data_IF_630646903840
#
_entry.id   IF_630646903840
#
_cell.length_a   1.000
_cell.length_b   1.000
_cell.length_c   1.000
_cell.angle_alpha   90.00
_cell.angle_beta   90.00
_cell.angle_gamma   90.00
#
_symmetry.space_group_name_H-M   'P 1'
#
loop_
_entity.id
_entity.type
_entity.pdbx_description
1 polymer ?
#
# COMPACT_ATOMS: atom_id res chain seq x y z
N UNK A 1 32.68 -14.21 13.64
CA UNK A 1 31.50 -14.85 13.49
C UNK A 1 30.41 -13.72 14.32
N UNK A 2 29.58 -13.12 14.00
CA UNK A 2 29.04 -11.71 14.10
C UNK A 2 27.53 -12.66 14.29
N UNK A 3 26.76 -13.23 15.53
CA UNK A 3 25.34 -14.15 15.33
C UNK A 3 24.33 -12.78 14.73
N UNK A 4 23.31 -13.44 14.30
CA UNK A 4 22.61 -12.72 13.59
C UNK A 4 21.25 -13.35 14.50
N UNK A 5 20.75 -12.57 15.36
CA UNK A 5 19.84 -12.34 16.42
C UNK A 5 18.65 -12.53 16.03
N UNK A 6 18.01 -12.02 14.61
CA UNK A 6 16.69 -12.06 14.47
C UNK A 6 16.42 -13.52 13.72
N UNK A 7 17.09 -13.85 13.71
CA UNK A 7 17.29 -15.70 12.36
C UNK A 7 16.68 -16.69 13.62
N UNK A 8 17.08 -16.27 14.68
CA UNK A 8 16.81 -17.51 15.58
C UNK A 8 15.50 -17.84 16.29
N UNK A 9 15.29 -19.09 16.86
CA UNK A 9 13.81 -19.65 17.14
C UNK A 9 13.12 -18.43 18.33
N UNK A 10 14.15 -17.95 19.23
CA UNK A 10 14.10 -17.03 20.34
C UNK A 10 13.44 -15.96 19.69
N UNK A 11 13.76 -15.15 18.72
CA UNK A 11 13.53 -13.97 18.40
C UNK A 11 11.86 -14.07 17.30
N UNK A 12 11.76 -15.63 16.92
CA UNK A 12 10.19 -15.46 16.29
C UNK A 12 9.66 -15.88 17.34
N UNK A 13 10.02 -16.77 18.90
CA UNK A 13 9.13 -16.63 19.82
C UNK A 13 8.77 -15.21 20.41
N UNK A 14 9.55 -14.60 20.20
CA UNK A 14 9.36 -12.95 21.17
C UNK A 14 8.24 -11.90 20.05
N UNK A 15 8.65 -11.88 18.88
CA UNK A 15 7.71 -11.53 18.01
C UNK A 15 5.99 -12.10 18.10
N UNK A 16 6.17 -13.20 18.62
CA UNK A 16 4.66 -13.92 19.17
C UNK A 16 3.91 -12.94 20.36
N UNK A 17 5.07 -12.89 21.30
CA UNK A 17 4.33 -12.56 22.85
C UNK A 17 4.10 -11.25 22.85
N UNK A 18 4.89 -10.12 21.69
CA UNK A 18 4.77 -8.82 22.40
C UNK A 18 3.40 -8.08 21.26
N UNK A 19 2.64 -8.84 20.58
CA UNK A 19 1.70 -8.35 19.86
C UNK A 19 1.97 -7.16 18.67
N UNK A 20 2.97 -7.38 18.50
CA UNK A 20 3.77 -6.11 17.52
C UNK A 20 3.14 -6.01 16.64
N UNK A 21 2.18 -5.05 15.88
CA UNK A 21 1.52 -4.52 14.88
C UNK A 21 2.34 -3.23 14.49
N UNK A 22 3.58 -3.05 14.03
CA UNK A 22 4.25 -2.22 13.09
C UNK A 22 3.92 -2.56 11.99
N UNK A 23 3.51 -1.63 11.22
CA UNK A 23 3.45 -1.68 9.82
C UNK A 23 4.40 -2.09 8.68
N UNK A 24 5.20 -3.28 8.72
CA UNK A 24 6.69 -3.80 8.43
C UNK A 24 6.14 -4.07 6.92
N UNK A 25 5.92 -2.67 6.05
CA UNK A 25 5.63 -2.48 4.38
C UNK A 25 7.27 -3.65 4.23
N UNK A 26 7.12 -4.89 3.54
CA UNK A 26 6.66 -5.10 2.33
C UNK A 26 6.50 -6.72 2.45
N UNK A 27 5.06 -7.41 1.95
CA UNK A 27 5.33 -8.98 1.95
C UNK A 27 5.59 -8.25 0.20
N UNK A 28 6.59 -8.99 -0.50
CA UNK A 28 6.70 -9.25 -2.27
C UNK A 28 5.90 -10.24 -2.56
N UNK A 29 4.89 -9.85 -2.83
CA UNK A 29 3.82 -10.57 -3.19
C UNK A 29 4.08 -10.78 -4.51
N UNK A 30 4.87 -12.03 -4.83
CA UNK A 30 4.52 -12.98 -6.11
C UNK A 30 3.51 -13.51 -6.29
N UNK A 31 2.40 -12.80 -6.82
CA UNK A 31 1.31 -13.24 -7.34
C UNK A 31 1.16 -14.69 -8.20
N UNK A 32 0.69 -15.63 -7.92
CA UNK A 32 0.23 -16.64 -8.78
C UNK A 32 -1.28 -16.59 -8.77
N UNK A 33 -2.09 -17.08 -10.03
CA UNK A 33 -3.60 -16.21 -10.75
C UNK A 33 -4.38 -17.01 -9.75
N UNK A 34 -3.68 -18.85 -9.45
CA UNK A 34 -4.47 -19.26 -8.69
C UNK A 34 -5.10 -19.05 -7.50
N UNK A 35 -4.59 -17.87 -7.06
CA UNK A 35 -4.81 -16.91 -5.43
C UNK A 35 -6.16 -15.98 -5.58
N UNK A 36 -6.24 -15.61 -6.69
CA UNK A 36 -7.03 -13.80 -6.91
C UNK A 36 -8.16 -14.24 -6.90
N UNK A 37 -9.13 -13.69 -5.96
CA UNK A 37 -10.13 -13.98 -5.34
C UNK A 37 -10.65 -12.55 -5.81
N UNK A 38 -12.68 -12.64 -6.27
CA UNK A 38 -12.88 -11.49 -6.72
C UNK A 38 -13.95 -10.99 -5.62
N UNK A 39 -14.44 -10.00 -5.78
CA UNK A 39 -15.85 -9.23 -5.53
C UNK A 39 -16.62 -8.45 -6.15
N UNK A 40 -17.61 -7.83 -6.32
CA UNK A 40 -18.41 -6.91 -7.03
C UNK A 40 -17.59 -5.51 -7.32
N UNK A 41 -16.81 -5.09 -6.67
CA UNK A 41 -15.75 -4.05 -6.83
C UNK A 41 -14.42 -4.51 -7.14
N UNK A 42 -13.96 -5.17 -7.55
CA UNK A 42 -13.03 -6.09 -8.03
C UNK A 42 -11.68 -7.24 -7.16
N UNK A 43 -10.97 -7.21 -7.36
CA UNK A 43 -9.79 -8.01 -7.24
C UNK A 43 -9.14 -7.74 -6.07
N UNK A 44 -9.84 -9.22 -5.05
CA UNK A 44 -8.51 -9.11 -3.51
C UNK A 44 -7.80 -10.43 -3.40
N UNK A 45 -7.02 -10.75 -2.66
CA UNK A 45 -6.46 -11.50 -1.54
C UNK A 45 -6.61 -11.24 -0.47
N UNK A 46 -6.49 -12.51 0.32
CA UNK A 46 -6.57 -12.41 1.93
C UNK A 46 -5.16 -12.70 2.09
N UNK A 47 -4.69 -12.11 3.07
CA UNK A 47 -3.02 -11.98 3.79
C UNK A 47 -3.26 -13.35 4.97
N UNK A 48 -2.22 -13.11 5.15
CA UNK A 48 -1.87 -13.87 6.55
C UNK A 48 -2.75 -12.83 7.90
N UNK A 49 -3.28 -13.66 8.56
CA UNK A 49 -4.27 -12.72 9.80
C UNK A 49 -5.12 -11.95 9.32
N UNK A 50 -5.78 -13.00 8.76
CA UNK A 50 -7.21 -12.64 8.33
C UNK A 50 -7.31 -11.03 7.56
N UNK A 51 -6.12 -9.99 7.21
CA UNK A 51 -6.21 -9.36 5.99
C UNK A 51 -6.54 -9.15 4.66
N UNK A 52 -6.58 -7.94 4.36
CA UNK A 52 -6.81 -8.21 2.75
C UNK A 52 -6.23 -6.99 2.13
N UNK A 53 -5.95 -7.42 0.53
CA UNK A 53 -5.28 -6.81 -0.24
C UNK A 53 -5.75 -6.47 -1.85
N UNK A 54 -6.36 -5.48 -1.88
CA UNK A 54 -6.95 -5.28 -3.72
C UNK A 54 -6.32 -5.25 -4.60
N UNK A 55 -6.17 -5.92 -5.61
CA UNK A 55 -5.29 -5.78 -6.83
C UNK A 55 -5.46 -5.01 -8.35
N UNK A 56 -4.35 -5.28 -8.87
CA UNK A 56 -4.86 -4.92 -10.27
C UNK A 56 -4.35 -6.38 -10.98
N UNK A 57 -4.78 -6.26 -12.68
CA UNK A 57 -4.11 -7.19 -13.80
C UNK A 57 -3.57 -5.91 -14.73
N UNK A 58 -2.06 -6.32 -15.56
CA UNK A 58 -2.44 -6.16 -16.28
C UNK A 58 -1.30 -6.45 -17.40
N UNK A 59 -0.79 -6.39 -18.88
CA UNK A 59 -0.23 -6.95 -19.79
C UNK A 59 1.00 -6.47 -19.34
N UNK A 60 1.74 -7.54 -19.31
CA UNK A 60 3.41 -7.50 -18.83
C UNK A 60 3.89 -7.48 -20.19
N UNK A 61 3.56 -7.85 -21.40
CA UNK A 61 3.71 -7.77 -22.72
C UNK A 61 3.36 -6.42 -23.47
N UNK A 62 3.50 -5.29 -23.89
CA UNK A 62 2.86 -4.17 -24.80
C UNK A 62 3.60 -3.35 -25.58
N UNK A 63 2.79 -2.48 -26.44
CA UNK A 63 3.56 -1.94 -27.53
C UNK A 63 3.25 -0.94 -27.37
N UNK A 64 3.71 -0.05 -26.61
CA UNK A 64 3.98 1.40 -26.10
C UNK A 64 4.19 2.34 -26.71
N UNK A 65 5.12 2.15 -27.94
CA UNK A 65 5.07 3.31 -29.00
C UNK A 65 4.22 3.09 -30.16
N UNK A 66 3.68 1.51 -30.15
CA UNK A 66 2.25 1.65 -31.34
C UNK A 66 1.03 2.44 -30.55
N UNK A 67 0.90 1.98 -29.66
CA UNK A 67 -0.41 3.10 -28.99
C UNK A 67 -0.26 4.11 -28.16
N UNK A 68 1.37 4.80 -28.36
CA UNK A 68 1.29 6.08 -27.73
C UNK A 68 0.65 6.20 -25.95
N UNK A 69 0.42 4.91 -25.55
CA UNK A 69 0.44 4.88 -23.95
C UNK A 69 1.20 3.25 -23.70
N UNK A 70 1.10 3.35 -22.12
CA UNK A 70 1.53 2.29 -21.55
C UNK A 70 0.15 1.54 -21.10
N UNK A 71 0.72 0.14 -20.99
CA UNK A 71 -0.31 -1.09 -20.36
C UNK A 71 -0.97 -0.08 -19.25
N UNK A 72 -3.02 -0.53 -19.35
CA UNK A 72 -3.59 -0.35 -18.41
C UNK A 72 -3.67 -1.13 -17.16
N UNK A 73 -3.80 -0.68 -15.90
CA UNK A 73 -3.95 -1.44 -14.79
C UNK A 73 -5.80 -2.04 -14.94
N UNK A 74 -5.83 -3.19 -14.96
CA UNK A 74 -7.41 -3.51 -14.72
C UNK A 74 -8.07 -3.76 -13.13
N UNK A 75 -8.69 -3.54 -12.65
CA UNK A 75 -8.81 -3.83 -11.30
C UNK A 75 -10.38 -4.36 -11.09
N UNK A 76 -11.08 -4.90 -12.00
CA UNK A 76 -12.14 -5.69 -11.77
C UNK A 76 -12.35 -6.50 -13.35
N UNK A 77 -13.30 -7.58 -13.29
CA UNK A 77 -13.59 -8.24 -14.79
C UNK A 77 -14.37 -7.41 -15.70
N UNK A 78 -13.37 -6.57 -16.34
CA UNK A 78 -13.98 -6.05 -17.51
C UNK A 78 -13.41 -7.27 -18.90
N UNK A 79 -14.48 -6.26 -20.48
CA UNK A 79 -13.68 -7.30 -21.30
C UNK A 79 -13.02 -7.11 -21.94
N UNK A 80 -11.31 -6.63 -21.38
CA UNK A 80 -10.37 -6.57 -21.95
C UNK A 80 -9.74 -8.32 -21.31
N UNK A 81 -9.82 -8.36 -19.53
CA UNK A 81 -9.36 -9.07 -18.85
C UNK A 81 -10.33 -10.26 -19.43
N UNK A 82 -11.60 -10.81 -19.80
CA UNK A 82 -11.87 -11.87 -20.09
C UNK A 82 -11.42 -12.33 -21.18
N UNK A 83 -11.38 -11.33 -22.62
CA UNK A 83 -10.11 -12.23 -23.35
C UNK A 83 -8.95 -12.07 -23.59
N UNK A 84 -8.34 -11.60 -23.11
CA UNK A 84 -6.60 -11.43 -22.18
C UNK A 84 -5.98 -11.77 -21.29
N UNK A 85 -7.46 -12.00 -20.78
CA UNK A 85 -7.30 -12.48 -18.94
C UNK A 85 -5.91 -13.24 -18.57
N UNK A 86 -5.61 -14.97 -19.02
CA UNK A 86 -4.87 -15.24 -19.01
C UNK A 86 -3.32 -14.96 -19.59
N UNK A 87 -2.76 -14.22 -19.89
CA UNK A 87 -1.72 -13.34 -20.53
C UNK A 87 -1.23 -12.23 -19.57
N UNK A 88 -2.05 -11.46 -18.14
CA UNK A 88 -1.90 -10.50 -17.47
C UNK A 88 -1.14 -11.18 -16.82
N UNK A 89 -0.38 -10.53 -15.68
CA UNK A 89 -0.07 -10.42 -14.80
C UNK A 89 -0.70 -9.27 -13.27
N UNK A 90 -0.40 -9.89 -12.06
CA UNK A 90 -1.24 -9.27 -11.04
C UNK A 90 -0.26 -8.21 -10.49
N UNK A 91 -0.53 -7.15 -9.89
CA UNK A 91 -0.03 -5.99 -8.80
C UNK A 91 -0.92 -5.55 -8.20
N UNK A 92 -0.25 -4.69 -6.99
CA UNK A 92 -0.58 -4.22 -5.77
C UNK A 92 -0.23 -3.21 -5.82
N UNK A 93 0.37 -2.27 -6.87
CA UNK A 93 0.54 -1.25 -6.84
C UNK A 93 0.40 -0.39 -8.62
N UNK A 94 0.49 1.14 -9.10
CA UNK A 94 0.55 1.65 -9.97
C UNK A 94 2.05 1.79 -10.45
N UNK A 95 2.75 1.71 -9.99
CA UNK A 95 4.55 1.75 -10.49
C UNK A 95 4.67 -0.18 -10.99
N UNK A 96 5.01 -0.65 -12.13
CA UNK A 96 5.24 -1.76 -12.26
C UNK A 96 6.27 -1.94 -13.73
N UNK A 97 6.63 -2.96 -13.62
CA UNK A 97 7.55 -3.45 -14.87
C UNK A 97 7.09 -4.34 -16.01
N UNK A 98 7.38 -3.92 -17.18
CA UNK A 98 6.40 -4.15 -18.30
C UNK A 98 7.74 -4.86 -19.60
N UNK A 99 7.36 -5.65 -20.41
CA UNK A 99 8.30 -5.88 -21.55
C UNK A 99 7.96 -5.16 -22.72
N UNK A 100 8.36 -4.09 -23.14
CA UNK A 100 8.44 -3.31 -24.24
C UNK A 100 8.39 -4.46 -25.61
N UNK A 101 7.89 -4.49 -26.77
CA UNK A 101 7.76 -5.47 -27.63
C UNK A 101 8.22 -4.50 -28.89
N UNK A 102 7.85 -3.18 -29.05
CA UNK A 102 8.20 -2.17 -29.96
C UNK A 102 9.76 -1.73 -29.46
N UNK A 103 10.36 -1.63 -28.27
CA UNK A 103 11.79 -1.42 -27.84
C UNK A 103 12.68 -2.57 -27.74
N UNK A 104 12.05 -3.81 -27.41
CA UNK A 104 12.69 -4.90 -27.01
C UNK A 104 13.08 -4.90 -25.88
N UNK A 105 12.90 -4.08 -24.93
CA UNK A 105 13.07 -3.70 -23.71
C UNK A 105 12.60 -3.78 -22.41
N UNK A 106 12.92 -3.94 -21.05
CA UNK A 106 12.32 -3.44 -19.77
C UNK A 106 11.65 -2.17 -19.83
N UNK A 107 10.81 -1.70 -19.02
CA UNK A 107 10.03 -0.49 -19.31
C UNK A 107 9.25 -0.19 -17.67
N UNK A 108 9.92 0.47 -16.78
CA UNK A 108 9.03 0.62 -15.82
C UNK A 108 8.27 2.29 -15.53
N UNK A 109 6.84 1.92 -15.35
CA UNK A 109 5.63 2.94 -15.54
C UNK A 109 4.83 2.57 -14.26
N UNK A 110 4.03 4.14 -14.11
CA UNK A 110 3.29 4.22 -13.56
C UNK A 110 2.13 3.72 -13.92
N UNK A 111 1.45 2.71 -14.14
CA UNK A 111 -0.24 2.06 -15.07
C UNK A 111 -1.18 2.67 -14.39
N UNK A 112 -1.75 3.59 -15.45
CA UNK A 112 -3.49 4.03 -15.23
C UNK A 112 -4.35 3.05 -14.85
N UNK A 113 -5.04 3.27 -14.16
CA UNK A 113 -6.42 2.24 -13.66
C UNK A 113 -7.12 2.41 -15.52
N UNK A 114 -7.47 1.09 -16.37
CA UNK A 114 -8.17 0.83 -17.17
C UNK A 114 -9.45 2.24 -17.67
N UNK A 115 -9.69 2.82 -18.25
CA UNK A 115 -10.29 3.81 -18.68
C UNK A 115 -12.16 3.32 -18.42
N UNK A 116 -12.52 1.68 -18.65
CA UNK A 116 -13.33 1.04 -18.39
C UNK A 116 -13.69 0.57 -17.27
N UNK A 117 -12.62 0.36 -16.50
CA UNK A 117 -12.95 -0.23 -15.20
C UNK A 117 -13.16 1.06 -14.01
N UNK A 118 -12.77 2.44 -14.57
CA UNK A 118 -12.89 3.56 -14.02
C UNK A 118 -14.14 4.26 -14.27
N UNK A 119 -14.88 3.71 -15.06
CA UNK A 119 -16.19 4.30 -15.70
C UNK A 119 -16.51 3.18 -14.79
N UNK A 120 -17.02 2.27 -14.95
CA UNK A 120 -17.58 1.13 -13.93
C UNK A 120 -17.58 1.62 -12.15
N UNK A 121 -16.52 1.97 -11.81
CA UNK A 121 -16.06 2.37 -10.65
C UNK A 121 -17.19 4.02 -10.29
N UNK A 122 -17.34 5.00 -11.11
CA UNK A 122 -18.00 6.05 -11.20
C UNK A 122 -19.36 5.78 -11.09
N UNK A 123 -20.01 5.13 -12.29
CA UNK A 123 -21.59 4.68 -12.21
C UNK A 123 -22.13 3.81 -11.14
N UNK A 124 -21.61 3.01 -11.11
CA UNK A 124 -22.12 1.94 -10.45
C UNK A 124 -22.28 2.29 -8.79
N UNK A 125 -20.72 2.56 -8.41
CA UNK A 125 -20.40 2.87 -7.48
C UNK A 125 -20.21 4.05 -6.52
N UNK A 126 -20.65 5.23 -7.21
CA UNK A 126 -20.35 6.67 -7.31
C UNK A 126 -19.12 7.00 -6.51
N UNK A 127 -17.93 6.44 -7.13
CA UNK A 127 -16.90 6.56 -6.66
C UNK A 127 -15.98 7.49 -7.68
N UNK A 128 -15.32 8.80 -7.10
CA UNK A 128 -14.54 9.83 -7.63
C UNK A 128 -13.52 9.35 -7.37
N UNK A 129 -12.43 9.29 -8.07
CA UNK A 129 -10.97 8.74 -8.04
C UNK A 129 -10.27 10.09 -7.90
N UNK A 130 -10.54 11.28 -8.68
CA UNK A 130 -9.92 12.30 -9.58
C UNK A 130 -8.88 11.83 -10.51
N UNK A 131 -7.66 11.56 -10.21
CA UNK A 131 -6.65 10.67 -11.40
C UNK A 131 -6.72 9.13 -11.19
N UNK A 132 -6.98 8.38 -12.25
CA UNK A 132 -7.09 7.10 -12.07
C UNK A 132 -5.68 6.41 -11.91
N UNK A 133 -5.13 6.64 -10.24
CA UNK A 133 -4.08 5.52 -10.75
C UNK A 133 -4.65 4.70 -9.10
N UNK A 134 -3.47 3.75 -9.19
CA UNK A 134 -4.21 2.61 -8.23
C UNK A 134 -4.39 3.26 -6.45
N UNK A 135 -3.19 3.80 -6.07
CA UNK A 135 -3.83 4.17 -4.48
C UNK A 135 -4.63 5.38 -4.59
N UNK A 136 -4.98 5.97 -5.64
CA UNK A 136 -6.13 6.64 -5.64
C UNK A 136 -8.03 5.44 -5.42
N UNK A 137 -7.56 4.72 -6.38
CA UNK A 137 -8.68 3.68 -6.40
C UNK A 137 -8.78 3.48 -5.05
N UNK A 138 -7.62 2.47 -4.27
CA UNK A 138 -7.60 2.29 -2.85
C UNK A 138 -8.22 3.19 -1.68
N UNK A 139 -7.67 4.65 -2.28
CA UNK A 139 -7.88 5.33 -0.99
C UNK A 139 -9.70 6.14 -1.30
N UNK A 140 -9.76 5.98 -2.54
CA UNK A 140 -11.51 6.61 -2.75
C UNK A 140 -12.64 5.52 -2.69
N UNK A 141 -12.00 4.22 -2.16
CA UNK A 141 -12.69 3.09 -1.78
C UNK A 141 -13.17 3.21 -0.28
N UNK A 142 -12.52 3.48 0.22
CA UNK A 142 -12.66 4.14 1.79
C UNK A 142 -13.41 5.17 2.55
N UNK A 143 -13.26 6.15 0.83
CA UNK A 143 -13.95 7.43 1.55
C UNK A 143 -15.18 7.53 1.09
N UNK A 144 -16.13 6.36 0.28
CA UNK A 144 -17.43 6.02 0.30
C UNK A 144 -17.91 5.11 0.75
N UNK A 145 -18.90 5.30 1.71
CA UNK A 145 -19.55 4.51 2.57
C UNK A 145 -20.82 3.23 2.07
N UNK A 146 -20.40 3.58 0.61
CA UNK A 146 -20.90 2.42 -0.13
C UNK A 146 -19.59 1.44 0.14
N UNK A 147 -18.49 1.57 -0.07
CA UNK A 147 -17.51 0.83 -0.13
C UNK A 147 -16.57 0.59 0.43
N UNK A 148 -16.36 1.34 1.89
CA UNK A 148 -15.45 1.47 2.74
C UNK A 148 -15.37 -0.25 3.65
N UNK A 149 -14.17 -0.18 3.86
CA UNK A 149 -14.18 -1.66 4.26
C UNK A 149 -14.81 -1.82 5.58
N UNK A 150 -15.44 -2.65 6.44
CA UNK A 150 -16.10 -2.87 7.22
C UNK A 150 -15.41 -3.71 8.62
N UNK A 151 -15.00 -4.79 8.44
CA UNK A 151 -14.01 -6.26 9.05
C UNK A 151 -12.99 -5.14 9.35
N UNK A 152 -12.90 -5.06 10.65
CA UNK A 152 -11.73 -5.04 11.69
C UNK A 152 -10.72 -5.88 11.96
N UNK A 153 -9.62 -5.52 12.43
CA UNK A 153 -8.89 -6.38 13.02
C UNK A 153 -8.62 -6.45 14.69
N UNK A 154 -8.01 -7.67 15.61
CA UNK A 154 -8.03 -7.68 17.00
C UNK A 154 -7.31 -6.43 17.56
N UNK A 155 -7.00 -5.32 16.49
CA UNK A 155 -6.12 -3.76 17.09
C UNK A 155 -7.06 -2.49 16.50
N UNK A 156 -8.35 -3.15 15.67
CA UNK A 156 -9.48 -2.33 15.76
C UNK A 156 -9.16 -1.86 14.25
N UNK A 157 -8.27 -2.22 13.51
CA UNK A 157 -8.25 -1.15 12.02
C UNK A 157 -8.74 -2.00 11.37
N UNK A 158 -9.07 -1.58 9.97
CA UNK A 158 -9.72 -2.25 8.85
C UNK A 158 -8.75 -3.49 8.49
N UNK A 159 -9.37 -4.07 8.49
CA UNK A 159 -8.20 -5.89 7.23
C UNK A 159 -7.66 -5.23 6.19
N UNK A 160 -7.52 -4.31 5.60
CA UNK A 160 -6.84 -3.71 4.66
C UNK A 160 -6.19 -2.59 4.84
N UNK A 161 -5.83 -1.97 6.23
CA UNK A 161 -5.58 -0.82 6.74
C UNK A 161 -4.04 -0.69 6.45
N UNK A 162 -2.86 -1.58 6.02
CA UNK A 162 -1.72 -2.00 5.42
C UNK A 162 -1.83 -1.54 3.80
N UNK A 163 -2.68 -1.40 3.44
CA UNK A 163 -2.54 -1.08 1.74
C UNK A 163 -3.06 0.60 1.78
N UNK A 164 -4.09 0.95 2.45
CA UNK A 164 -4.97 2.03 2.75
C UNK A 164 -3.29 2.53 3.36
N UNK A 165 -2.87 2.53 4.48
CA UNK A 165 -1.79 3.51 5.28
C UNK A 165 -0.64 3.33 4.02
N UNK A 166 -0.29 2.36 3.57
CA UNK A 166 1.40 2.39 2.01
C UNK A 166 0.51 3.48 1.04
N UNK A 167 -0.62 3.37 0.44
CA UNK A 167 -1.44 4.32 -0.34
C UNK A 167 -1.61 5.56 -0.30
N UNK A 168 -1.36 6.11 1.15
CA UNK A 168 -1.36 7.42 0.97
C UNK A 168 -0.71 8.15 1.37
N UNK A 169 1.23 6.97 2.27
CA UNK A 169 1.72 7.64 2.43
C UNK A 169 3.22 7.62 0.91
N UNK A 170 2.04 7.26 -0.12
CA UNK A 170 2.87 6.85 -1.66
C UNK A 170 2.15 8.61 -2.48
N UNK A 171 1.12 7.90 -2.30
CA UNK A 171 0.37 9.50 -2.91
C UNK A 171 1.07 11.11 -1.98
N UNK A 172 1.38 10.79 -0.69
CA UNK A 172 2.46 12.36 -0.29
C UNK A 172 3.78 11.78 -0.51
N UNK A 173 3.98 10.90 -1.26
CA UNK A 173 5.54 10.80 -1.82
C UNK A 173 6.89 10.09 -0.38
N UNK A 174 5.96 9.54 0.49
CA UNK A 174 6.82 9.52 1.73
C UNK A 174 7.34 10.82 2.46
N UNK A 175 6.68 11.33 2.03
CA UNK A 175 7.22 12.59 2.99
C UNK A 175 6.27 13.06 4.02
N UNK A 176 7.13 13.02 5.30
CA UNK A 176 6.86 13.71 6.60
C UNK A 176 5.83 15.23 6.31
N UNK A 177 4.47 15.28 6.88
CA UNK A 177 3.98 16.33 7.20
C UNK A 177 3.88 17.34 7.76
N UNK A 178 4.49 17.38 8.95
CA UNK A 178 5.01 18.12 9.94
C UNK A 178 6.52 18.49 9.78
N UNK A 179 7.51 17.71 9.61
CA UNK A 179 9.14 18.09 9.25
C UNK A 179 9.57 18.16 8.20
N UNK A 180 8.93 17.74 7.04
CA UNK A 180 9.48 17.60 5.38
C UNK A 180 10.32 16.57 5.36
N UNK A 181 10.75 15.62 6.19
CA UNK A 181 11.96 14.48 5.92
C UNK A 181 11.05 13.61 5.05
N UNK A 182 12.00 13.20 4.11
CA UNK A 182 11.45 12.71 3.01
C UNK A 182 11.97 11.21 2.68
N UNK A 183 11.78 10.10 3.01
CA UNK A 183 12.54 8.64 2.70
C UNK A 183 13.09 8.82 1.11
N UNK A 184 14.61 8.33 1.59
CA UNK A 184 15.65 8.65 0.40
C UNK A 184 15.30 6.97 -0.58
N UNK A 185 14.78 6.25 -0.13
CA UNK A 185 14.96 5.16 -1.14
C UNK A 185 13.84 4.17 0.10
N UNK A 186 13.15 2.95 -0.34
CA UNK A 186 12.09 1.85 -0.19
C UNK A 186 12.37 1.33 0.76
N UNK A 187 14.24 1.38 1.69
CA UNK A 187 14.13 0.81 3.12
C UNK A 187 14.03 1.82 4.18
N UNK A 188 14.12 3.04 3.41
CA UNK A 188 13.16 3.93 4.62
C UNK A 188 11.90 4.17 4.84
N UNK A 189 11.03 3.92 3.56
CA UNK A 189 9.87 4.05 3.62
C UNK A 189 8.75 3.17 5.23
N UNK A 190 9.86 2.79 5.81
CA UNK A 190 9.82 1.81 7.66
C UNK A 190 9.58 3.32 8.57
N UNK A 191 9.87 4.11 8.15
CA UNK A 191 9.84 5.34 9.01
C UNK A 191 9.57 6.37 8.99
N UNK A 192 8.77 6.02 7.99
CA UNK A 192 6.98 7.27 7.74
C UNK A 192 5.88 6.39 8.05
N UNK A 193 4.98 6.93 9.04
CA UNK A 193 3.60 6.15 9.48
C UNK A 193 2.46 6.75 8.99
N UNK A 194 1.27 6.28 9.07
CA UNK A 194 0.19 6.95 8.95
C UNK A 194 -0.58 7.24 10.16
N UNK A 195 -0.61 8.52 10.43
CA UNK A 195 -1.61 8.94 11.78
C UNK A 195 -3.02 9.23 11.92
N UNK A 196 -4.07 8.97 12.18
CA UNK A 196 -5.63 9.34 11.94
C UNK A 196 -5.84 10.07 13.25
N UNK A 197 -5.86 11.16 12.41
CA UNK A 197 -5.57 12.90 13.04
C UNK A 197 -6.78 12.93 14.15
N UNK A 198 -7.89 12.61 13.96
CA UNK A 198 -9.18 11.94 15.05
C UNK A 198 -8.94 10.73 16.09
N UNK A 199 -8.02 9.84 15.61
CA UNK A 199 -7.71 8.62 16.53
C UNK A 199 -8.64 7.39 15.94
N UNK A 200 -9.70 7.51 15.35
CA UNK A 200 -10.98 6.70 15.86
C UNK A 200 -9.58 6.06 14.00
N UNK A 201 -9.18 4.83 14.31
CA UNK A 201 -8.58 4.09 13.37
C UNK A 201 -9.72 3.37 12.00
N UNK A 202 -10.77 3.45 12.11
CA UNK A 202 -11.60 2.70 10.79
C UNK A 202 -12.12 4.22 10.31
N UNK A 203 -11.33 5.50 10.44
CA UNK A 203 -11.81 6.84 9.57
C UNK A 203 -11.12 6.86 8.66
N UNK A 204 -10.88 6.28 7.73
CA UNK A 204 -10.08 6.34 6.51
C UNK A 204 -9.72 7.32 5.44
N UNK A 205 -11.13 8.23 5.58
CA UNK A 205 -11.03 9.64 4.63
C UNK A 205 -9.93 10.30 4.50
N UNK A 206 -9.22 10.65 3.34
CA UNK A 206 -8.07 11.07 2.97
C UNK A 206 -7.57 12.32 4.16
N UNK A 207 -8.78 12.93 4.33
CA UNK A 207 -8.54 14.53 5.31
C UNK A 207 -8.36 13.95 6.61
N UNK A 208 -8.45 12.50 7.40
CA UNK A 208 -8.74 12.70 8.59
C UNK A 208 -7.01 11.83 9.23
N UNK A 209 -6.16 11.41 7.64
CA UNK A 209 -5.07 10.52 7.61
C UNK A 209 -3.60 11.87 7.63
N UNK A 210 -2.67 11.26 7.87
CA UNK A 210 -1.55 12.40 7.95
C UNK A 210 -0.35 11.48 7.94
N UNK A 211 0.50 11.63 6.31
CA UNK A 211 1.57 10.85 6.59
C UNK A 211 3.21 11.79 7.68
N UNK A 212 3.26 11.14 8.81
CA UNK A 212 4.51 11.50 10.12
C UNK A 212 5.62 10.50 9.96
N UNK A 213 6.88 10.89 10.01
CA UNK A 213 8.10 10.39 10.49
C UNK A 213 7.63 9.97 11.90
N UNK A 214 8.55 8.63 12.31
CA UNK A 214 8.24 8.21 13.75
C UNK A 214 8.62 8.78 14.53
N UNK A 215 9.21 10.12 14.67
CA UNK A 215 9.24 11.55 15.66
C UNK A 215 8.67 11.71 15.48
N UNK A 216 7.86 12.58 14.61
CA UNK A 216 6.89 13.26 14.50
C UNK A 216 5.58 12.26 14.57
N UNK A 217 5.50 11.49 14.75
CA UNK A 217 4.39 10.76 15.24
C UNK A 217 4.43 10.30 16.98
N UNK A 218 5.79 9.79 17.40
CA UNK A 218 5.79 9.75 18.65
C UNK A 218 5.44 10.59 19.74
N UNK A 219 5.60 12.07 18.72
CA UNK A 219 5.66 12.98 19.67
C UNK A 219 3.87 14.15 19.28
N UNK A 220 3.07 13.29 18.90
CA UNK A 220 1.71 13.69 18.65
C UNK A 220 1.15 14.47 19.85
N UNK A 221 0.98 12.81 20.56
CA UNK A 221 0.60 13.50 22.34
C UNK A 221 1.06 12.56 23.05
N UNK A 222 0.28 11.83 24.60
CA UNK A 222 1.31 11.13 25.66
C UNK A 222 1.46 9.84 25.38
N UNK A 223 -0.35 9.79 24.69
CA UNK A 223 -0.33 7.59 24.14
C UNK A 223 0.13 7.69 23.50
N UNK A 224 1.13 8.37 22.07
CA UNK A 224 1.93 7.75 21.41
C UNK A 224 3.24 7.88 21.99
N UNK A 225 3.78 8.98 22.53
CA UNK A 225 5.00 9.01 23.56
C UNK A 225 4.98 7.54 24.12
N UNK A 226 4.40 7.28 25.21
CA UNK A 226 4.35 5.70 25.99
C UNK A 226 4.39 4.57 25.08
N UNK A 227 3.60 4.80 23.80
CA UNK A 227 3.30 3.44 22.85
C UNK A 227 4.62 3.39 22.28
N UNK A 228 5.78 4.26 21.57
CA UNK A 228 6.56 4.00 21.21
C UNK A 228 7.71 4.16 22.16
N UNK A 229 8.12 4.41 23.73
CA UNK A 229 8.32 4.10 24.49
C UNK A 229 8.64 2.58 24.69
N UNK A 230 7.49 2.27 24.36
CA UNK A 230 6.94 0.44 24.78
C UNK A 230 7.57 -0.34 23.62
N UNK A 231 7.19 -0.39 22.40
CA UNK A 231 7.26 -0.91 21.07
C UNK A 231 7.84 -0.45 19.79
N UNK A 232 8.05 0.97 20.51
CA UNK A 232 8.31 1.94 18.96
C UNK A 232 9.88 2.29 19.15
N UNK A 233 10.40 1.82 20.30
CA UNK A 233 11.74 2.38 20.90
C UNK A 233 13.18 2.48 19.88
N UNK A 234 13.21 0.93 18.55
CA UNK A 234 14.02 0.95 18.63
C UNK A 234 14.09 1.66 17.38
N UNK A 235 12.81 1.53 16.52
CA UNK A 235 12.97 2.03 14.97
C UNK A 235 12.63 3.58 15.21
N UNK A 236 12.32 4.13 16.54
CA UNK A 236 13.00 5.65 16.57
C UNK A 236 14.20 5.66 16.64
N UNK A 237 15.41 5.52 16.90
CA UNK A 237 16.51 5.26 17.50
C UNK A 237 17.43 5.16 16.43
N UNK A 238 17.07 4.03 15.48
CA UNK A 238 17.33 4.27 14.40
C UNK A 238 17.59 4.69 13.13
N UNK A 239 16.05 5.76 13.15
CA UNK A 239 15.51 6.85 12.59
C UNK A 239 15.97 8.29 13.01
N UNK A 240 16.56 8.23 13.99
CA UNK A 240 17.42 9.40 14.76
C UNK A 240 18.89 9.37 14.28
N UNK A 241 19.83 8.35 14.40
CA UNK A 241 20.79 8.07 13.32
C UNK A 241 21.08 8.52 12.52
N UNK A 242 19.80 8.30 11.41
CA UNK A 242 19.75 8.07 9.73
C UNK A 242 19.58 9.70 9.72
N UNK A 243 18.75 10.40 10.36
CA UNK A 243 18.62 11.90 10.36
C UNK A 243 19.87 12.75 10.78
N UNK A 244 20.44 12.11 11.73
CA UNK A 244 22.02 12.84 11.73
C UNK A 244 23.02 12.83 10.71
N UNK A 245 22.73 11.75 10.07
CA UNK A 245 23.83 11.61 8.77
C UNK A 245 23.45 12.53 7.42
N UNK A 246 22.18 13.15 7.21
CA UNK A 246 21.78 13.27 6.64
C UNK A 246 21.75 14.82 6.51
N UNK A 247 22.39 15.31 7.80
CA UNK A 247 22.35 17.15 8.01
C UNK A 247 24.00 17.10 8.24
#
# INVERSE_FOLDING_TARGET
MIYDFRKGHSAQYFSKLLTINYDFDVEEITLSREQLQQDEIGYFKRTKNNGMVRLGAFLPQYKDITYASTPALHIYQCETTEEKGFKMQIANSSRNNYWSRDRSKHVQAELQICKVCAKHLRNHYKISMGTNTFNNFILALEESSRTKQTLVDSSGYIINWRQVSHCFRDLKRFTCEKCGYKANNEQHYKYLHTHHISGVKTDNQRSNLQCLCVKCHSEVDDHHQKKFALEGLSQLLEFEQIRANIN
#
